data_IF_209476229323
#
_entry.id   IF_209476229323
#
_cell.length_a   1.000
_cell.length_b   1.000
_cell.length_c   1.000
_cell.angle_alpha   90.00
_cell.angle_beta   90.00
_cell.angle_gamma   90.00
#
_symmetry.space_group_name_H-M   'P 1'
#
loop_
_entity.id
_entity.type
_entity.pdbx_description
1 polymer ?
#
# COMPACT_ATOMS: atom_id res chain seq x y z
N UNK A 1 -23.81 -3.29 -18.80
CA UNK A 1 -22.80 -2.27 -19.53
C UNK A 1 -22.29 -1.38 -18.69
N UNK A 2 -22.76 -1.03 -17.64
CA UNK A 2 -22.27 -0.08 -16.54
C UNK A 2 -21.59 -0.35 -15.78
N UNK A 3 -21.69 -2.14 -15.38
CA UNK A 3 -20.70 -2.33 -14.71
C UNK A 3 -19.30 -2.95 -15.27
N UNK A 4 -19.13 -2.99 -16.75
CA UNK A 4 -18.10 -3.33 -17.39
C UNK A 4 -17.13 -1.89 -17.61
N UNK A 5 -18.07 -0.63 -17.65
CA UNK A 5 -17.79 0.91 -17.51
C UNK A 5 -16.76 0.96 -16.50
N UNK A 6 -17.40 0.48 -15.18
CA UNK A 6 -16.67 0.49 -13.68
C UNK A 6 -15.84 -0.21 -13.69
N UNK A 7 -15.62 -1.52 -14.00
CA UNK A 7 -14.70 -2.22 -14.21
C UNK A 7 -13.50 -1.58 -14.96
N UNK A 8 -13.35 -1.17 -16.23
CA UNK A 8 -13.10 -0.63 -17.46
C UNK A 8 -11.83 0.63 -16.96
N UNK A 9 -12.37 1.68 -15.71
CA UNK A 9 -12.38 2.68 -15.53
C UNK A 9 -10.93 2.58 -14.10
N UNK A 10 -11.83 1.67 -13.21
CA UNK A 10 -10.73 1.46 -12.41
C UNK A 10 -9.68 0.26 -12.92
N UNK A 11 -9.20 -0.33 -14.18
CA UNK A 11 -7.90 -1.31 -15.21
C UNK A 11 -7.34 -0.21 -15.54
N UNK A 12 -7.97 1.01 -15.78
CA UNK A 12 -6.89 2.08 -17.03
C UNK A 12 -5.48 1.91 -15.94
N UNK A 13 -4.63 2.05 -16.83
CA UNK A 13 -3.42 2.31 -16.64
C UNK A 13 -2.92 3.74 -16.36
N UNK A 14 -3.92 4.61 -16.90
CA UNK A 14 -4.19 5.89 -16.61
C UNK A 14 -4.48 6.41 -14.82
N UNK A 15 -5.34 5.55 -14.33
CA UNK A 15 -5.93 5.69 -12.75
C UNK A 15 -4.50 5.96 -11.77
N UNK A 16 -4.24 4.80 -12.22
CA UNK A 16 -3.00 4.47 -11.09
C UNK A 16 -1.59 5.49 -11.02
N UNK A 17 -1.89 6.44 -11.86
CA UNK A 17 -0.82 7.64 -11.95
C UNK A 17 -1.46 8.82 -11.29
N UNK A 18 -3.06 9.20 -11.36
CA UNK A 18 -3.73 9.88 -10.87
C UNK A 18 -3.95 10.11 -9.07
N UNK A 19 -3.88 11.53 -8.99
CA UNK A 19 -4.33 11.70 -7.21
C UNK A 19 -5.73 10.86 -7.09
N UNK A 20 -5.97 11.32 -5.62
CA UNK A 20 -7.05 10.86 -4.98
C UNK A 20 -8.14 11.79 -5.57
N UNK A 21 -7.97 13.37 -5.39
CA UNK A 21 -8.98 14.12 -6.10
C UNK A 21 -9.59 14.22 -7.52
N UNK A 22 -8.30 13.68 -8.82
CA UNK A 22 -8.53 13.41 -9.73
C UNK A 22 -9.17 12.03 -10.09
N UNK A 23 -9.35 11.21 -9.51
CA UNK A 23 -9.73 9.72 -8.90
C UNK A 23 -11.76 10.34 -8.71
N UNK A 24 -11.60 10.95 -7.62
CA UNK A 24 -12.75 11.81 -7.48
C UNK A 24 -14.02 12.09 -8.49
N UNK A 25 -12.73 13.19 -8.98
CA UNK A 25 -13.85 14.24 -9.93
C UNK A 25 -14.30 13.21 -11.50
N UNK A 26 -13.34 12.24 -11.64
CA UNK A 26 -13.56 11.45 -13.07
C UNK A 26 -14.20 10.47 -12.44
N UNK A 27 -14.76 9.79 -10.74
CA UNK A 27 -16.04 9.34 -10.49
C UNK A 27 -17.42 9.97 -10.51
N UNK A 28 -16.87 11.49 -10.25
CA UNK A 28 -18.39 12.11 -10.34
C UNK A 28 -18.72 12.07 -11.93
N UNK A 29 -17.96 12.73 -12.62
CA UNK A 29 -18.14 13.20 -14.23
C UNK A 29 -18.71 11.82 -14.77
N UNK A 30 -18.22 10.49 -14.18
CA UNK A 30 -18.90 8.98 -14.61
C UNK A 30 -20.18 9.17 -14.56
N UNK A 31 -21.03 9.30 -13.26
CA UNK A 31 -21.91 9.07 -12.39
C UNK A 31 -22.98 10.02 -13.19
N UNK A 32 -22.37 11.10 -13.30
CA UNK A 32 -23.28 12.38 -13.67
C UNK A 32 -23.60 11.73 -15.45
N UNK A 33 -22.31 11.61 -16.12
CA UNK A 33 -22.97 11.01 -17.93
C UNK A 33 -23.59 9.46 -17.76
N UNK A 34 -23.47 8.40 -16.59
CA UNK A 34 -23.95 7.52 -16.46
C UNK A 34 -25.40 7.86 -16.26
N UNK A 35 -26.14 8.91 -15.77
CA UNK A 35 -27.29 9.14 -15.42
C UNK A 35 -27.85 8.64 -13.93
N UNK A 36 -26.52 8.10 -13.05
CA UNK A 36 -26.86 7.79 -11.93
C UNK A 36 -27.59 8.14 -10.96
N UNK A 37 -28.97 7.89 -10.45
CA UNK A 37 -29.64 8.06 -9.01
C UNK A 37 -28.58 8.94 -8.38
N UNK A 38 -29.48 9.81 -7.24
CA UNK A 38 -28.45 10.09 -6.05
C UNK A 38 -28.10 9.28 -5.57
N UNK A 39 -28.66 8.48 -5.05
CA UNK A 39 -28.15 7.56 -3.94
C UNK A 39 -26.98 6.52 -4.55
N UNK A 40 -27.43 5.89 -5.77
CA UNK A 40 -26.24 5.19 -6.82
C UNK A 40 -24.95 6.09 -7.02
N UNK A 41 -24.70 6.98 -7.28
CA UNK A 41 -23.68 8.15 -7.30
C UNK A 41 -22.98 7.89 -5.89
N UNK A 42 -23.78 8.19 -4.90
CA UNK A 42 -23.31 7.68 -3.08
C UNK A 42 -22.28 6.97 -3.11
N UNK A 43 -23.31 5.86 -3.59
CA UNK A 43 -22.57 4.24 -2.85
C UNK A 43 -21.35 4.41 -3.78
N UNK A 44 -21.32 4.48 -5.21
CA UNK A 44 -20.38 4.44 -6.02
C UNK A 44 -18.98 5.00 -5.81
N UNK A 45 -19.38 6.48 -5.83
CA UNK A 45 -17.97 7.37 -5.20
C UNK A 45 -17.35 6.73 -3.96
N UNK A 46 -18.15 6.22 -3.05
CA UNK A 46 -17.63 5.29 -1.81
C UNK A 46 -16.49 4.24 -1.85
N UNK A 47 -17.19 3.36 -3.26
CA UNK A 47 -17.19 2.31 -3.58
C UNK A 47 -15.53 2.14 -4.31
N UNK A 48 -15.52 3.56 -5.00
CA UNK A 48 -14.18 4.06 -5.79
C UNK A 48 -13.04 4.27 -4.49
N UNK A 49 -13.61 5.30 -3.35
CA UNK A 49 -12.79 5.64 -2.13
C UNK A 49 -12.40 4.63 -1.73
N UNK A 50 -13.03 3.22 -1.09
CA UNK A 50 -12.47 2.25 -0.20
C UNK A 50 -11.60 1.42 -1.20
N UNK A 51 -12.16 1.49 -2.78
CA UNK A 51 -10.70 0.91 -4.18
C UNK A 51 -9.42 1.23 -3.88
N UNK A 52 -9.57 2.52 -3.66
CA UNK A 52 -8.44 3.03 -4.02
C UNK A 52 -7.81 3.16 -2.46
N UNK A 53 -7.82 3.69 -1.32
CA UNK A 53 -6.97 3.25 0.31
C UNK A 53 -6.70 1.83 0.18
N UNK A 54 -7.29 0.95 -0.09
CA UNK A 54 -7.16 -0.74 -0.35
C UNK A 54 -5.96 -0.75 -1.62
N UNK A 55 -5.65 -0.09 -2.58
CA UNK A 55 -4.97 -0.56 -3.24
C UNK A 55 -3.44 0.11 -3.34
N UNK A 56 -3.84 1.64 -2.78
CA UNK A 56 -2.74 2.45 -1.87
C UNK A 56 -2.14 1.51 -0.74
N UNK A 57 -2.83 0.64 0.09
CA UNK A 57 -2.24 0.23 1.41
C UNK A 57 -1.34 -1.25 0.36
N UNK A 58 -2.09 -1.83 -0.70
CA UNK A 58 -1.24 -3.19 -1.20
C UNK A 58 0.37 -2.34 -1.70
N UNK A 59 -0.10 -1.12 -2.22
CA UNK A 59 1.06 -0.49 -2.99
C UNK A 59 2.23 -0.28 -1.65
N UNK A 60 2.06 0.13 -0.72
CA UNK A 60 2.85 0.55 0.59
C UNK A 60 3.43 -0.51 0.86
N UNK A 61 2.56 -1.67 1.28
CA UNK A 61 3.15 -2.88 1.49
C UNK A 61 4.18 -3.66 0.56
N UNK A 62 3.74 -3.60 -0.91
CA UNK A 62 4.86 -3.72 -2.03
C UNK A 62 6.03 -2.92 -2.26
N UNK A 63 6.14 -1.49 -1.89
CA UNK A 63 6.98 -0.60 -1.66
C UNK A 63 8.08 -1.09 -0.56
N UNK A 64 7.55 -1.56 0.33
CA UNK A 64 8.24 -1.75 1.70
C UNK A 64 8.88 -3.38 1.59
N UNK A 65 8.81 -4.18 1.11
CA UNK A 65 9.00 -5.47 0.74
C UNK A 65 9.95 -5.50 -0.36
N UNK A 66 9.80 -4.36 -1.26
CA UNK A 66 10.86 -3.84 -2.71
C UNK A 66 11.67 -3.17 -2.21
N UNK A 67 11.67 -2.74 -1.01
CA UNK A 67 13.21 -2.13 -0.07
C UNK A 67 14.10 -2.87 0.78
N UNK A 68 13.22 -3.50 1.29
CA UNK A 68 13.57 -4.44 2.51
C UNK A 68 14.65 -5.50 1.16
N UNK A 69 14.31 -6.23 0.28
CA UNK A 69 14.84 -6.68 -0.81
C UNK A 69 15.68 -6.26 -1.12
N UNK A 70 15.85 -4.94 -1.56
CA UNK A 70 17.29 -4.80 -2.31
C UNK A 70 18.31 -4.08 -1.09
N UNK A 71 17.83 -3.41 0.25
CA UNK A 71 18.49 -4.11 1.02
C UNK A 71 19.30 -4.71 1.36
N UNK A 72 18.84 -6.10 1.55
CA UNK A 72 19.06 -7.53 1.63
C UNK A 72 20.43 -7.82 0.39
N UNK A 73 20.16 -7.60 -0.51
CA UNK A 73 21.03 -7.68 -2.09
C UNK A 73 22.09 -6.80 -1.83
N UNK A 74 22.12 -5.89 -0.92
CA UNK A 74 23.61 -5.14 -0.50
C UNK A 74 24.31 -5.41 0.20
N UNK A 75 23.81 -6.77 0.84
CA UNK A 75 24.29 -6.73 2.07
C UNK A 75 24.76 -5.82 3.36
N UNK A 76 23.47 -5.06 3.39
CA UNK A 76 22.99 -4.02 4.66
C UNK A 76 22.47 -4.71 5.93
N UNK A 77 22.94 -5.06 6.92
CA UNK A 77 22.30 -5.56 7.78
C UNK A 77 20.86 -4.89 8.35
N UNK A 78 19.78 -5.61 8.99
CA UNK A 78 18.94 -5.13 9.45
C UNK A 78 18.98 -4.58 10.27
N UNK A 79 17.96 -3.35 11.47
CA UNK A 79 17.89 -2.84 12.80
C UNK A 79 17.98 -4.11 13.56
N UNK A 80 16.93 -5.19 12.97
CA UNK A 80 17.09 -6.64 13.67
C UNK A 80 17.83 -7.52 14.06
N UNK A 81 18.65 -7.40 12.78
CA UNK A 81 19.97 -8.25 12.56
C UNK A 81 20.72 -7.66 13.77
N UNK A 82 21.11 -6.20 13.90
CA UNK A 82 21.89 -5.58 14.93
C UNK A 82 21.50 -5.79 16.16
N UNK A 83 20.30 -5.70 16.54
CA UNK A 83 19.31 -6.00 17.90
C UNK A 83 19.70 -7.73 18.13
N UNK A 84 19.73 -8.49 17.69
CA UNK A 84 20.03 -9.71 18.00
C UNK A 84 21.68 -10.11 17.98
N UNK A 85 22.27 -9.15 17.46
CA UNK A 85 23.71 -9.41 17.71
C UNK A 85 24.12 -9.06 19.09
N UNK A 86 23.74 -7.83 19.30
CA UNK A 86 23.62 -7.00 20.53
C UNK A 86 23.30 -7.97 21.73
N UNK A 87 22.03 -8.26 21.74
CA UNK A 87 21.34 -9.49 22.96
C UNK A 87 22.40 -11.10 22.92
N UNK A 88 23.11 -11.23 21.89
CA UNK A 88 24.23 -12.35 21.71
C UNK A 88 25.66 -11.36 22.53
N UNK A 89 25.58 -10.34 21.85
CA UNK A 89 26.96 -9.65 22.63
C UNK A 89 26.78 -9.88 24.38
N UNK A 90 25.80 -9.52 24.89
CA UNK A 90 25.28 -8.76 26.23
C UNK A 90 25.09 -10.68 26.91
N UNK A 91 24.63 -11.58 26.44
CA UNK A 91 24.89 -12.88 27.26
C UNK A 91 26.14 -13.48 27.05
N UNK A 92 27.16 -13.19 25.91
CA UNK A 92 28.36 -13.69 26.56
C UNK A 92 28.84 -13.23 27.38
N UNK A 93 28.83 -11.70 27.20
CA UNK A 93 30.05 -10.82 28.39
C UNK A 93 29.29 -11.58 29.42
N UNK A 94 28.17 -11.28 30.18
CA UNK A 94 27.50 -12.21 31.07
C UNK A 94 27.88 -13.28 31.57
N UNK A 95 28.04 -14.45 30.63
CA UNK A 95 28.61 -15.82 30.44
C UNK A 95 29.92 -15.62 31.36
N UNK A 96 30.79 -14.55 30.51
CA UNK A 96 32.84 -14.57 30.58
C UNK A 96 32.93 -13.73 31.91
N UNK A 97 31.73 -12.71 32.78
CA UNK A 97 31.65 -12.42 33.66
C UNK A 97 31.45 -13.27 35.11
N UNK A 98 30.89 -14.23 34.63
CA UNK A 98 29.88 -14.98 36.21
C UNK A 98 31.15 -16.27 36.01
N UNK A 99 31.90 -16.31 34.58
CA UNK A 99 33.06 -17.30 35.16
C UNK A 99 34.57 -16.83 35.31
N UNK A 100 34.96 -15.27 35.31
CA UNK A 100 35.93 -14.85 36.25
C UNK A 100 35.60 -14.32 37.69
#
# INVERSE_FOLDING_TARGET
MFEYLKKGLLTGIGLALRSKNEIEDLAKEFAEKSKMSQSETKDFLTECQLKYEEAKTGFDKKIEKTIEKILLKLDLPSKSDINALNERIDTLTKKLSEKA
#
